data_IF_073696461923
#
_entry.id   IF_073696461923
#
_cell.length_a   1.000
_cell.length_b   1.000
_cell.length_c   1.000
_cell.angle_alpha   90.00
_cell.angle_beta   90.00
_cell.angle_gamma   90.00
#
_symmetry.space_group_name_H-M   'P 1'
#
loop_
_entity.id
_entity.type
_entity.pdbx_description
1 polymer ?
#
# COMPACT_ATOMS: atom_id res chain seq x y z
N UNK A 1 -28.51 50.10 14.51
CA UNK A 1 -26.94 50.27 14.59
C UNK A 1 -26.64 49.26 15.96
N UNK A 2 -26.62 47.88 15.25
CA UNK A 2 -24.71 47.27 15.09
C UNK A 2 -23.77 47.24 16.36
N UNK A 3 -23.91 46.26 16.83
CA UNK A 3 -22.92 45.73 17.35
C UNK A 3 -22.99 44.56 17.76
N UNK A 4 -23.83 43.49 17.86
CA UNK A 4 -24.43 42.06 17.67
C UNK A 4 -23.98 41.19 16.96
N UNK A 5 -23.95 41.40 15.62
CA UNK A 5 -23.85 40.42 14.39
C UNK A 5 -22.52 40.58 13.76
N UNK A 6 -21.25 40.85 14.06
CA UNK A 6 -19.91 40.93 13.69
C UNK A 6 -18.99 40.01 14.14
N UNK A 7 -19.72 38.99 15.13
CA UNK A 7 -18.89 38.06 15.44
C UNK A 7 -18.94 36.57 14.87
N UNK A 8 -19.95 36.48 14.16
CA UNK A 8 -20.13 35.48 13.26
C UNK A 8 -19.87 35.49 11.92
N UNK A 9 -18.89 36.28 11.74
CA UNK A 9 -18.13 35.86 10.16
C UNK A 9 -16.55 36.02 9.63
N UNK A 10 -15.83 35.36 10.93
CA UNK A 10 -14.28 35.02 10.74
C UNK A 10 -13.68 33.82 11.14
N UNK A 11 -15.09 32.61 11.06
CA UNK A 11 -14.01 31.47 11.02
C UNK A 11 -14.77 30.45 10.08
N UNK A 12 -14.19 30.99 8.95
CA UNK A 12 -14.09 29.63 7.79
C UNK A 12 -12.81 29.47 7.56
N UNK A 13 -12.86 28.88 8.59
CA UNK A 13 -11.55 27.52 8.82
C UNK A 13 -11.45 26.48 6.96
N UNK A 14 -9.91 27.33 6.19
CA UNK A 14 -9.85 26.69 5.20
C UNK A 14 -9.71 25.21 5.19
N UNK A 15 -11.19 24.38 5.25
CA UNK A 15 -10.82 22.67 5.33
C UNK A 15 -10.15 22.66 3.69
N UNK A 16 -8.02 22.44 4.01
CA UNK A 16 -7.93 21.80 2.54
C UNK A 16 -7.91 20.38 2.61
N UNK A 17 -8.87 20.13 1.81
CA UNK A 17 -8.46 18.79 1.41
C UNK A 17 -7.55 18.20 1.17
N UNK A 18 -6.51 17.33 1.87
CA UNK A 18 -5.32 16.95 1.10
C UNK A 18 -6.14 15.91 0.06
N UNK A 19 -5.83 16.28 -1.11
CA UNK A 19 -6.49 15.36 -2.15
C UNK A 19 -4.71 14.71 -2.39
N UNK A 20 -4.90 13.12 -2.36
CA UNK A 20 -3.68 12.21 -2.76
C UNK A 20 -3.75 12.16 -4.37
N UNK A 21 -3.07 12.69 -5.05
CA UNK A 21 -2.75 12.23 -6.28
C UNK A 21 -3.43 10.89 -6.48
N UNK A 22 -4.65 9.99 -7.52
CA UNK A 22 -4.25 8.80 -7.62
C UNK A 22 -2.63 8.14 -8.12
N UNK A 23 -2.21 6.97 -7.67
CA UNK A 23 -1.61 6.53 -8.40
C UNK A 23 -1.79 5.89 -9.63
N UNK A 24 0.15 6.48 -10.96
CA UNK A 24 0.08 5.82 -11.61
C UNK A 24 -0.45 4.41 -12.07
N UNK A 25 -1.01 3.81 -13.10
CA UNK A 25 -1.31 2.31 -13.26
C UNK A 25 -0.99 1.99 -14.98
N UNK A 26 -0.48 1.06 -14.94
CA UNK A 26 -0.51 0.57 -15.98
C UNK A 26 -1.15 -0.95 -16.22
N UNK A 27 -1.67 -1.39 -17.37
CA UNK A 27 -2.61 -2.46 -17.42
C UNK A 27 -1.83 -3.22 -18.85
N UNK A 28 -1.12 -4.70 -18.89
CA UNK A 28 -1.10 -5.71 -19.02
C UNK A 28 -1.83 -6.76 -19.49
N UNK A 29 -2.21 -6.92 -20.98
CA UNK A 29 -2.95 -7.80 -21.36
C UNK A 29 -2.06 -9.61 -21.38
N UNK A 30 -2.81 -9.99 -20.55
CA UNK A 30 -2.43 -11.67 -20.76
C UNK A 30 -3.65 -12.29 -21.00
N UNK A 31 -3.12 -13.81 -21.07
CA UNK A 31 -3.94 -14.75 -21.42
C UNK A 31 -4.99 -15.51 -19.84
N UNK A 32 -4.26 -14.96 -18.89
CA UNK A 32 -5.43 -14.92 -17.78
C UNK A 32 -6.09 -14.08 -17.01
N UNK A 33 -6.32 -13.08 -18.24
CA UNK A 33 -6.26 -11.33 -17.68
C UNK A 33 -6.05 -10.14 -17.92
N UNK A 34 -6.48 -9.73 -17.27
CA UNK A 34 -5.46 -8.10 -17.77
C UNK A 34 -4.83 -7.84 -16.16
N UNK A 35 -3.46 -7.91 -16.39
CA UNK A 35 -2.57 -7.53 -15.16
C UNK A 35 -2.37 -6.06 -14.90
N UNK A 36 -3.18 -5.47 -13.55
CA UNK A 36 -2.82 -4.07 -13.42
C UNK A 36 -2.05 -3.62 -12.54
N UNK A 37 -1.37 -2.99 -12.77
CA UNK A 37 0.09 -2.59 -12.19
C UNK A 37 0.22 -0.95 -11.60
N UNK A 38 -0.14 -1.17 -10.08
CA UNK A 38 -0.22 0.32 -9.76
C UNK A 38 1.40 0.29 -9.11
N UNK A 39 1.81 1.90 -9.43
CA UNK A 39 2.93 2.00 -9.08
C UNK A 39 2.72 3.37 -7.82
N UNK A 40 3.42 2.19 -6.61
CA UNK A 40 3.06 3.66 -5.54
C UNK A 40 4.25 4.25 -5.38
N UNK A 41 5.47 3.84 -5.33
CA UNK A 41 6.99 4.34 -5.35
C UNK A 41 8.01 3.72 -4.96
N UNK A 42 9.44 3.73 -5.58
CA UNK A 42 10.33 2.90 -5.66
C UNK A 42 10.29 1.37 -6.26
N UNK A 43 10.80 -0.12 -5.60
CA UNK A 43 10.38 -0.97 -6.30
C UNK A 43 8.91 -1.58 -4.94
N UNK A 44 8.02 -0.41 -4.56
CA UNK A 44 6.88 -0.97 -4.19
C UNK A 44 5.77 -0.41 -4.80
N UNK A 45 5.60 -1.47 -5.68
CA UNK A 45 3.99 -2.01 -6.52
C UNK A 45 2.78 -2.66 -5.88
N UNK A 46 1.25 -2.63 -6.63
CA UNK A 46 0.28 -3.50 -5.90
C UNK A 46 -0.56 -3.69 -7.35
N UNK A 47 -0.27 -5.11 -7.38
CA UNK A 47 -0.94 -5.86 -8.94
C UNK A 47 -2.54 -6.28 -8.70
N UNK A 48 -3.22 -5.98 -9.17
CA UNK A 48 -4.55 -6.60 -9.59
C UNK A 48 -4.67 -7.78 -10.65
N UNK A 49 -4.79 -8.99 -10.36
CA UNK A 49 -4.88 -10.03 -11.45
C UNK A 49 -5.69 -10.97 -10.64
N UNK A 50 -6.49 -11.84 -11.67
CA UNK A 50 -7.08 -12.73 -11.68
C UNK A 50 -8.33 -12.69 -10.21
N UNK A 51 -8.61 -11.29 -9.92
CA UNK A 51 -9.79 -11.09 -8.67
C UNK A 51 -8.76 -11.21 -7.56
N UNK A 52 -7.25 -11.24 -7.62
CA UNK A 52 -5.92 -11.10 -6.41
C UNK A 52 -5.53 -9.64 -6.34
N UNK A 53 -5.15 -9.01 -4.97
CA UNK A 53 -4.30 -8.27 -4.79
C UNK A 53 -2.70 -8.86 -4.19
N UNK A 54 -1.82 -8.69 -5.06
CA UNK A 54 -0.97 -8.68 -4.97
C UNK A 54 0.05 -7.41 -4.54
N UNK A 55 0.86 -7.15 -2.96
CA UNK A 55 1.54 -6.08 -2.72
C UNK A 55 2.96 -6.31 -2.85
N UNK A 56 3.84 -5.41 -3.46
CA UNK A 56 5.16 -5.92 -3.54
C UNK A 56 5.78 -4.79 -3.34
N UNK A 57 6.65 -5.79 -1.89
CA UNK A 57 7.42 -4.74 -1.28
C UNK A 57 6.85 -3.05 -0.59
N UNK A 58 6.20 -3.60 0.17
CA UNK A 58 5.34 -2.92 0.53
C UNK A 58 5.96 -1.89 1.63
N UNK A 59 5.74 -0.44 1.59
CA UNK A 59 7.33 0.48 2.44
C UNK A 59 5.68 1.78 2.95
N UNK A 60 5.92 2.11 3.80
CA UNK A 60 4.76 3.23 4.67
C UNK A 60 5.17 4.96 3.95
N UNK A 61 6.25 4.97 3.81
CA UNK A 61 6.58 5.94 3.54
C UNK A 61 5.50 6.31 2.09
N UNK A 62 5.42 5.33 1.19
CA UNK A 62 4.72 5.47 0.10
C UNK A 62 3.73 5.29 -0.21
N UNK A 63 2.55 5.37 0.91
CA UNK A 63 1.19 5.04 1.13
C UNK A 63 0.41 4.86 2.56
N UNK A 64 -0.89 5.27 2.17
CA UNK A 64 -1.29 4.89 3.64
C UNK A 64 -1.88 3.58 3.42
N UNK A 65 -1.63 2.27 3.71
CA UNK A 65 -1.53 1.03 4.02
C UNK A 65 -2.98 0.79 4.97
N UNK A 66 -3.31 1.83 5.65
CA UNK A 66 -4.37 1.39 6.23
C UNK A 66 -5.95 1.67 5.04
N UNK A 67 -5.83 2.28 3.49
CA UNK A 67 -6.57 2.34 3.07
C UNK A 67 -6.69 1.74 1.66
N UNK A 68 -5.67 1.19 1.75
CA UNK A 68 -5.13 0.09 0.33
C UNK A 68 -5.84 -1.35 0.60
N UNK A 69 -6.22 -1.63 -0.20
CA UNK A 69 -7.13 -3.32 -0.30
C UNK A 69 -6.11 -3.91 0.18
N UNK A 70 -6.80 -5.25 0.93
CA UNK A 70 -5.99 -6.27 1.46
C UNK A 70 -5.20 -7.71 1.04
N UNK A 71 -3.95 -7.72 1.34
CA UNK A 71 -3.60 -8.65 0.68
C UNK A 71 -3.98 -10.08 0.71
N UNK A 72 -4.28 -10.64 -0.73
CA UNK A 72 -3.95 -12.17 -0.90
C UNK A 72 -2.50 -12.76 -0.89
N UNK A 73 -1.72 -11.86 -1.57
CA UNK A 73 -0.16 -12.03 -1.56
C UNK A 73 0.60 -11.16 -1.10
N UNK A 74 1.24 -11.11 -0.03
CA UNK A 74 2.65 -10.14 -0.46
C UNK A 74 3.99 -10.79 -0.47
N UNK A 75 4.52 -9.98 -1.39
CA UNK A 75 5.83 -10.76 -2.09
C UNK A 75 6.73 -9.55 -1.42
N UNK A 76 8.16 -10.30 -0.61
CA UNK A 76 9.08 -9.22 -0.18
C UNK A 76 10.46 -9.65 -0.91
N UNK A 77 10.87 -8.94 -1.39
CA UNK A 77 12.52 -9.41 -2.59
C UNK A 77 13.79 -9.17 -1.49
N UNK A 78 13.81 -8.33 -0.80
CA UNK A 78 14.83 -8.59 0.58
C UNK A 78 14.80 -7.64 1.76
N UNK A 79 15.65 -7.76 2.65
CA UNK A 79 15.73 -7.58 3.99
C UNK A 79 15.51 -5.91 4.28
N UNK A 80 16.57 -5.10 3.31
CA UNK A 80 16.43 -3.51 3.28
C UNK A 80 15.14 -2.96 3.48
N UNK A 81 15.42 -1.65 4.27
CA UNK A 81 13.82 -0.75 4.92
C UNK A 81 13.35 -0.05 3.92
N UNK A 82 13.77 -0.35 2.57
CA UNK A 82 13.00 0.42 1.31
C UNK A 82 12.22 -0.96 0.70
N UNK A 83 12.09 -1.78 0.83
CA UNK A 83 12.10 -3.05 0.53
C UNK A 83 11.04 -4.06 1.93
N UNK A 84 11.46 -4.03 3.03
CA UNK A 84 10.55 -4.98 4.21
C UNK A 84 10.04 -3.51 5.08
N UNK A 85 8.74 -3.45 5.49
CA UNK A 85 8.57 -2.23 6.31
C UNK A 85 6.94 -3.45 7.03
N UNK A 86 7.35 -3.57 8.12
CA UNK A 86 6.44 -4.25 8.98
C UNK A 86 5.09 -3.35 9.49
N UNK A 87 5.23 -1.91 9.45
CA UNK A 87 4.69 -1.02 9.51
C UNK A 87 3.48 -0.90 8.24
N UNK A 88 3.90 -1.00 7.22
CA UNK A 88 3.41 -1.35 5.44
C UNK A 88 2.76 -2.76 5.84
N UNK A 89 2.99 -3.97 5.93
CA UNK A 89 2.26 -5.03 6.07
C UNK A 89 1.11 -5.08 7.02
N UNK A 90 1.22 -4.71 8.50
CA UNK A 90 0.63 -5.27 9.04
C UNK A 90 -0.93 -4.77 8.53
N UNK A 91 -0.80 -3.46 8.11
CA UNK A 91 -2.54 -3.24 7.32
C UNK A 91 -3.72 -3.83 6.29
N UNK A 92 -2.40 -4.76 6.11
CA UNK A 92 -2.53 -5.26 4.58
C UNK A 92 -2.90 -6.86 5.02
N UNK A 93 -2.11 -7.15 5.73
CA UNK A 93 -2.03 -8.46 6.12
C UNK A 93 -3.56 -9.12 6.94
N UNK A 94 -3.81 -10.28 6.65
CA UNK A 94 -4.84 -10.97 7.02
C UNK A 94 -4.50 -12.25 7.27
N UNK A 95 -5.09 -13.15 8.37
CA UNK A 95 -5.28 -15.24 8.53
C UNK A 95 -5.37 -15.74 7.14
N UNK A 96 -5.80 -14.47 5.37
CA UNK A 96 -5.84 -15.21 4.61
C UNK A 96 -4.97 -15.08 3.55
N UNK A 97 -4.19 -13.50 4.27
CA UNK A 97 -3.08 -13.32 3.70
C UNK A 97 -1.88 -14.78 3.46
N UNK A 98 -1.09 -14.76 2.20
CA UNK A 98 -0.13 -15.43 1.49
C UNK A 98 1.60 -14.33 1.89
N UNK A 99 2.17 -14.79 2.24
CA UNK A 99 3.32 -14.05 2.19
C UNK A 99 4.48 -15.02 2.08
N UNK A 100 5.05 -14.22 1.02
CA UNK A 100 6.54 -15.00 0.62
C UNK A 100 7.94 -13.76 0.35
N UNK A 101 8.78 -14.85 0.78
CA UNK A 101 10.08 -14.18 1.28
C UNK A 101 11.00 -14.52 1.37
N UNK A 102 12.27 -13.96 1.13
CA UNK A 102 13.73 -14.50 1.51
C UNK A 102 13.85 -14.98 2.77
N UNK A 103 15.24 -15.84 3.58
CA UNK A 103 15.30 -16.40 4.22
C UNK A 103 15.70 -15.27 5.05
N UNK A 104 16.49 -14.43 4.22
CA UNK A 104 16.64 -13.24 5.41
C UNK A 104 15.66 -12.10 5.61
N UNK A 105 14.81 -12.07 5.44
CA UNK A 105 13.49 -11.56 5.34
C UNK A 105 12.87 -12.34 6.29
N UNK A 106 12.84 -13.73 6.60
CA UNK A 106 11.67 -14.40 7.33
C UNK A 106 12.70 -14.30 9.38
N UNK A 107 14.05 -13.58 9.48
CA UNK A 107 14.59 -13.01 9.98
C UNK A 107 13.90 -12.16 10.46
N UNK A 108 13.05 -11.01 10.38
CA UNK A 108 12.64 -9.81 10.48
C UNK A 108 11.27 -9.98 10.78
N UNK A 109 10.80 -10.89 9.68
CA UNK A 109 8.93 -10.98 9.58
C UNK A 109 8.75 -12.34 9.54
N UNK A 110 7.90 -12.83 10.93
CA UNK A 110 7.41 -13.68 11.11
C UNK A 110 6.30 -14.38 10.10
N UNK A 111 5.70 -15.47 9.86
CA UNK A 111 4.75 -16.36 9.39
C UNK A 111 4.75 -16.54 7.95
N UNK A 112 5.72 -15.53 6.80
CA UNK A 112 6.02 -16.31 5.82
C UNK A 112 6.55 -17.29 5.20
N UNK A 113 6.39 -17.53 3.89
CA UNK A 113 6.51 -18.93 3.53
C UNK A 113 7.52 -18.16 2.64
N UNK A 114 9.60 -19.10 3.38
CA UNK A 114 10.09 -18.63 2.90
C UNK A 114 10.84 -18.72 1.16
N UNK A 115 11.04 -18.60 0.40
CA UNK A 115 11.05 -19.09 -1.06
C UNK A 115 12.69 -19.15 -1.14
N UNK A 116 13.70 -20.24 -1.22
CA UNK A 116 14.50 -20.33 -1.51
C UNK A 116 14.81 -19.51 -2.71
N UNK A 117 15.55 -18.99 -3.28
CA UNK A 117 16.47 -18.58 -4.66
C UNK A 117 15.48 -19.39 -5.85
N UNK A 118 14.87 -18.74 -6.97
CA UNK A 118 14.10 -19.96 -7.53
C UNK A 118 14.97 -19.95 -8.91
#
# INVERSE_FOLDING_TARGET
MNRLFLTMMCVALSFSIAYSEPFEKDIIKTSGGDLEITFIGHGTLMFGFGGKIIHIDPVSQYADYAKLPKADLILITHEHKDHLDDKAIAPIRTDKTTVVLTETCAKQLTGGIVMKNG
#
